data_IF_265694842607
#
_entry.id   IF_265694842607
#
_cell.length_a   1.000
_cell.length_b   1.000
_cell.length_c   1.000
_cell.angle_alpha   90.00
_cell.angle_beta   90.00
_cell.angle_gamma   90.00
#
_symmetry.space_group_name_H-M   'P 1'
#
loop_
_entity.id
_entity.type
_entity.pdbx_description
1 polymer ?
#
# COMPACT_ATOMS: atom_id res chain seq x y z
N UNK A 1 21.45 -9.67 0.19
CA UNK A 1 20.42 -10.24 -0.64
C UNK A 1 18.97 -10.10 0.22
N UNK A 2 18.00 -8.42 -0.43
CA UNK A 2 17.03 -8.43 -0.03
C UNK A 2 16.33 -8.31 -1.75
N UNK A 3 15.55 -9.14 -2.68
CA UNK A 3 14.75 -9.04 -4.06
C UNK A 3 13.84 -9.74 -3.73
N UNK A 4 12.88 -8.54 -3.49
CA UNK A 4 11.46 -9.10 -3.01
C UNK A 4 10.34 -7.93 -3.53
N UNK A 5 11.18 -6.63 -4.68
CA UNK A 5 10.40 -5.85 -4.35
C UNK A 5 9.82 -5.47 -6.14
N UNK A 6 9.63 -6.05 -7.14
CA UNK A 6 9.35 -5.82 -8.24
C UNK A 6 8.28 -7.18 -9.17
N UNK A 7 8.08 -8.02 -8.59
CA UNK A 7 7.03 -9.29 -9.17
C UNK A 7 6.12 -8.90 -9.31
N UNK A 8 5.37 -8.55 -7.98
CA UNK A 8 3.66 -8.24 -7.94
C UNK A 8 3.16 -7.34 -9.37
N UNK A 9 3.96 -6.33 -9.79
CA UNK A 9 3.92 -5.52 -10.83
C UNK A 9 4.20 -6.01 -12.03
N UNK A 10 4.64 -7.53 -12.21
CA UNK A 10 4.13 -7.96 -13.64
C UNK A 10 3.21 -9.01 -13.41
N UNK A 11 2.34 -9.63 -12.53
CA UNK A 11 1.24 -10.73 -12.38
C UNK A 11 0.32 -9.68 -12.13
N UNK A 12 0.15 -8.61 -11.88
CA UNK A 12 -1.54 -7.23 -11.33
C UNK A 12 -1.39 -6.47 -11.90
N UNK A 13 -2.27 -6.08 -12.77
CA UNK A 13 -2.60 -4.89 -13.39
C UNK A 13 -3.62 -4.16 -12.85
N UNK A 14 -3.45 -3.13 -11.74
CA UNK A 14 -5.06 -2.63 -11.19
C UNK A 14 -6.00 -2.20 -12.36
N UNK A 15 -7.11 -2.23 -12.65
CA UNK A 15 -7.98 -1.70 -13.56
C UNK A 15 -8.78 -0.37 -13.40
N UNK A 16 -9.50 0.24 -14.07
CA UNK A 16 -10.06 1.83 -13.80
C UNK A 16 -9.50 2.72 -12.94
N UNK A 17 -9.95 3.46 -11.66
CA UNK A 17 -9.17 4.25 -10.63
C UNK A 17 -8.23 3.66 -9.61
N UNK A 18 -8.02 2.43 -9.74
CA UNK A 18 -7.61 1.61 -8.52
C UNK A 18 -5.72 1.20 -8.52
N UNK A 19 -5.74 1.19 -7.40
CA UNK A 19 -4.27 1.16 -6.49
C UNK A 19 -3.75 0.24 -6.42
N UNK A 20 -2.29 -0.27 -5.95
CA UNK A 20 -2.27 -1.81 -5.22
C UNK A 20 -1.11 -1.23 -4.73
N UNK A 21 -1.54 -1.80 -2.86
CA UNK A 21 -1.02 -1.33 -1.95
C UNK A 21 -0.08 -2.35 -1.24
N UNK A 22 1.02 -2.29 -0.42
CA UNK A 22 1.63 -3.34 0.63
C UNK A 22 1.28 -2.46 1.65
N UNK A 23 0.81 -2.88 2.65
CA UNK A 23 0.74 -2.29 4.10
C UNK A 23 1.95 -2.60 5.00
N UNK A 24 2.06 -1.29 5.16
CA UNK A 24 3.25 -0.73 6.28
C UNK A 24 3.08 -2.13 7.50
N UNK A 25 4.08 -2.94 7.64
CA UNK A 25 4.22 -3.26 9.38
C UNK A 25 4.03 -2.79 10.31
N UNK A 26 3.51 -2.71 11.38
CA UNK A 26 3.93 -1.94 12.58
C UNK A 26 5.20 -1.94 12.86
N UNK A 27 6.23 -1.06 13.65
CA UNK A 27 7.79 -1.11 13.75
C UNK A 27 7.25 -1.81 15.08
N UNK A 28 8.08 -2.91 15.10
CA UNK A 28 8.33 -3.30 16.73
C UNK A 28 9.08 -2.56 17.64
N UNK A 29 9.76 -1.52 17.52
CA UNK A 29 10.12 -0.38 18.04
C UNK A 29 10.03 0.88 17.83
N UNK A 30 9.53 1.52 18.88
CA UNK A 30 9.10 2.90 18.57
C UNK A 30 10.63 3.92 18.69
N UNK A 31 10.65 4.74 18.31
CA UNK A 31 11.83 5.85 18.06
C UNK A 31 12.22 5.97 20.42
N UNK A 32 11.62 5.89 20.89
CA UNK A 32 11.60 5.71 21.91
C UNK A 32 12.27 4.48 22.89
N UNK A 33 12.85 3.47 22.42
CA UNK A 33 13.24 2.08 22.20
C UNK A 33 12.16 1.40 23.76
N UNK A 34 10.96 2.14 23.32
CA UNK A 34 9.45 1.18 24.08
C UNK A 34 9.36 -0.17 23.20
N UNK A 35 8.95 -0.69 23.36
CA UNK A 35 8.79 -2.64 23.43
C UNK A 35 6.93 -2.07 23.29
N UNK A 36 6.48 -1.68 21.78
CA UNK A 36 4.70 -1.72 22.12
C UNK A 36 4.30 -3.14 22.16
N UNK A 37 3.43 -3.76 22.70
CA UNK A 37 2.94 -5.19 22.97
C UNK A 37 2.49 -5.59 21.96
N UNK A 38 2.75 -6.59 21.07
CA UNK A 38 2.08 -7.09 19.52
C UNK A 38 0.86 -7.22 19.58
N UNK A 39 -0.14 -6.85 20.49
CA UNK A 39 -1.50 -6.52 20.52
C UNK A 39 -2.11 -4.94 20.77
N UNK A 40 -1.20 -4.31 20.71
CA UNK A 40 -1.64 -2.73 20.34
C UNK A 40 -0.85 -2.21 19.48
N UNK A 41 -0.06 -2.91 18.71
CA UNK A 41 0.54 -2.90 17.34
C UNK A 41 -0.71 -2.50 16.56
N UNK A 42 -1.46 -1.49 16.48
CA UNK A 42 -2.84 -1.14 15.58
C UNK A 42 -2.35 -1.33 13.84
N UNK A 43 -3.44 -1.63 13.14
CA UNK A 43 -3.71 -1.57 11.86
C UNK A 43 -2.50 -0.63 11.03
N UNK A 44 -0.94 -0.30 10.97
CA UNK A 44 -0.96 0.97 10.77
C UNK A 44 -1.39 1.07 9.48
N UNK A 45 -2.21 2.48 9.19
CA UNK A 45 -3.14 2.75 8.30
C UNK A 45 -1.91 3.71 6.85
N UNK A 46 -1.20 3.00 6.59
CA UNK A 46 0.21 3.36 6.32
C UNK A 46 0.73 2.19 5.02
N UNK A 47 0.81 2.49 3.51
CA UNK A 47 1.30 1.59 2.81
C UNK A 47 2.39 2.22 1.34
N UNK A 48 2.85 0.87 0.97
CA UNK A 48 3.30 1.66 -0.18
C UNK A 48 2.85 1.54 -1.52
N UNK A 49 2.74 2.21 -2.40
CA UNK A 49 2.45 1.82 -3.64
C UNK A 49 2.83 0.63 -4.47
N UNK A 50 2.31 -0.15 -4.45
CA UNK A 50 3.37 -1.22 -5.99
C UNK A 50 2.81 -1.35 -7.13
N UNK A 51 1.73 -0.74 -7.24
CA UNK A 51 1.31 -0.88 -8.86
C UNK A 51 -0.20 0.38 -8.67
N UNK A 52 -0.43 0.82 -10.18
CA UNK A 52 -1.42 1.96 -10.34
C UNK A 52 -1.91 1.14 -11.66
N UNK A 53 -3.35 1.57 -11.74
CA UNK A 53 -3.78 1.82 -12.86
C UNK A 53 -3.12 2.52 -14.38
N UNK A 54 -3.20 2.17 -15.33
CA UNK A 54 -2.84 2.63 -16.43
C UNK A 54 -3.55 4.36 -16.71
N UNK A 55 -3.12 5.23 -16.89
CA UNK A 55 -3.76 6.67 -16.99
C UNK A 55 -4.20 6.44 -18.20
N UNK A 56 -6.25 6.66 -18.71
CA UNK A 56 -6.62 7.29 -19.25
C UNK A 56 -6.67 8.30 -19.75
N UNK A 57 -7.40 8.97 -20.89
CA UNK A 57 -7.55 10.53 -21.41
C UNK A 57 -8.73 11.06 -20.44
N UNK A 58 -9.26 10.19 -19.80
CA UNK A 58 -9.80 10.86 -18.72
C UNK A 58 -9.57 10.70 -16.98
N UNK A 59 -8.64 10.01 -17.12
CA UNK A 59 -7.95 9.67 -15.60
C UNK A 59 -6.83 9.84 -15.41
N UNK A 60 -5.74 10.45 -14.51
CA UNK A 60 -4.60 10.79 -14.74
C UNK A 60 -4.35 10.25 -12.94
N UNK A 61 -3.47 9.32 -12.84
CA UNK A 61 -3.45 8.89 -11.18
C UNK A 61 -2.47 9.91 -11.02
N UNK A 62 -2.59 10.22 -9.91
CA UNK A 62 -1.60 11.07 -9.02
C UNK A 62 -0.84 10.46 -8.18
N UNK A 63 -0.99 9.33 -7.50
CA UNK A 63 -0.01 8.72 -6.80
C UNK A 63 0.71 7.61 -7.74
N UNK A 64 2.27 7.57 -7.37
CA UNK A 64 2.97 6.79 -8.08
C UNK A 64 3.32 5.56 -7.44
N UNK A 65 4.05 4.82 -8.16
CA UNK A 65 4.71 3.31 -7.51
C UNK A 65 5.86 3.93 -6.42
N UNK A 66 5.73 3.50 -5.51
CA UNK A 66 7.03 3.51 -4.65
C UNK A 66 6.53 4.38 -3.49
N UNK A 67 5.02 4.98 -3.73
CA UNK A 67 5.17 6.44 -2.41
C UNK A 67 4.26 5.83 -1.34
N UNK A 68 4.47 6.31 -0.46
CA UNK A 68 3.86 6.22 0.58
C UNK A 68 2.24 6.69 0.77
N UNK A 69 1.26 6.23 0.84
CA UNK A 69 -0.24 6.65 0.89
C UNK A 69 -0.67 5.85 2.66
N UNK A 70 -1.52 7.32 2.94
CA UNK A 70 -2.36 7.04 4.24
C UNK A 70 -3.63 6.54 3.55
N UNK A 71 -3.70 4.92 4.01
CA UNK A 71 -4.53 4.58 4.07
C UNK A 71 -6.24 4.65 4.59
N UNK A 72 -7.60 4.62 4.26
CA UNK A 72 -8.27 4.81 5.08
C UNK A 72 -8.76 3.51 6.28
N UNK A 73 -9.36 3.57 7.56
CA UNK A 73 -9.02 2.74 8.29
C UNK A 73 -9.97 1.36 7.86
N UNK A 74 -11.05 1.71 7.10
CA UNK A 74 -12.10 0.26 6.15
C UNK A 74 -12.11 0.58 4.48
N UNK A 75 -12.13 -0.40 3.99
CA UNK A 75 -12.20 -0.87 2.74
C UNK A 75 -10.76 -0.97 1.83
N UNK A 76 -11.24 -1.56 0.61
CA UNK A 76 -9.94 -2.19 0.26
C UNK A 76 -10.27 -3.49 0.15
N UNK A 77 -9.66 -4.09 -0.96
CA UNK A 77 -9.96 -5.78 -1.05
C UNK A 77 -8.43 -6.36 -0.72
N UNK A 78 -8.50 -7.25 0.20
CA UNK A 78 -7.21 -8.19 0.38
C UNK A 78 -7.24 -8.88 -1.11
N UNK A 79 -5.67 -9.15 -1.47
CA UNK A 79 -5.74 -9.68 -3.08
C UNK A 79 -4.51 -10.64 -2.24
N UNK A 80 -3.75 -11.77 -2.54
CA UNK A 80 -3.22 -12.82 -2.89
C UNK A 80 -2.41 -12.23 -3.87
N UNK A 81 -1.17 -12.52 -4.14
CA UNK A 81 -0.28 -12.61 -5.40
C UNK A 81 1.11 -13.50 -4.98
N UNK A 82 1.31 -14.47 -5.19
CA UNK A 82 2.55 -15.10 -5.83
C UNK A 82 2.69 -15.20 -3.94
N UNK A 83 1.89 -15.89 -3.40
CA UNK A 83 2.15 -16.03 -1.45
C UNK A 83 2.32 -14.86 -1.06
N UNK A 84 2.57 -13.55 -1.23
CA UNK A 84 2.15 -12.50 -0.39
C UNK A 84 1.13 -11.30 -0.68
N UNK A 85 0.56 -10.85 0.29
CA UNK A 85 -1.01 -9.95 0.29
C UNK A 85 -0.38 -8.76 0.60
N UNK A 86 -1.68 -8.49 -0.63
CA UNK A 86 -1.80 -7.24 -1.14
C UNK A 86 -3.27 -6.65 -0.60
N UNK A 87 -3.20 -5.06 -0.76
CA UNK A 87 -4.69 -4.77 -0.80
C UNK A 87 -4.54 -3.54 -1.75
N UNK A 88 -5.50 -4.00 -2.30
CA UNK A 88 -6.13 -3.09 -3.81
C UNK A 88 -7.30 -1.73 -3.03
N UNK A 89 -7.02 -0.63 -3.42
CA UNK A 89 -7.81 0.77 -3.23
C UNK A 89 -7.80 1.15 -4.31
N UNK A 90 -9.28 2.18 -4.38
CA UNK A 90 -9.65 2.96 -5.35
C UNK A 90 -8.76 4.04 -4.65
N UNK A 91 -8.03 4.85 -5.85
CA UNK A 91 -7.53 6.22 -6.03
C UNK A 91 -8.08 7.17 -4.77
N UNK A 92 -9.29 7.42 -5.33
CA UNK A 92 -10.32 8.16 -4.63
C UNK A 92 -10.33 8.02 -3.12
N UNK A 93 -10.17 6.60 -2.54
CA UNK A 93 -10.24 6.23 -1.42
C UNK A 93 -9.04 6.41 -0.31
N UNK A 94 -7.70 7.16 -0.88
CA UNK A 94 -6.43 6.93 -0.03
C UNK A 94 -6.77 8.63 0.09
N UNK A 95 -6.26 8.45 1.63
CA UNK A 95 -6.29 9.84 2.59
C UNK A 95 -5.25 10.58 2.19
N UNK A 96 -4.35 10.35 1.46
CA UNK A 96 -3.25 11.42 0.89
C UNK A 96 -1.61 10.39 1.05
N UNK A 97 -1.19 11.26 0.06
CA UNK A 97 0.41 10.88 0.17
C UNK A 97 1.53 11.43 1.02
N UNK A 98 1.73 10.54 1.98
CA UNK A 98 2.66 10.80 2.95
C UNK A 98 4.25 11.53 2.26
N UNK A 99 4.36 12.51 2.23
CA UNK A 99 6.07 13.30 1.62
C UNK A 99 6.86 13.47 2.64
N UNK A 100 7.95 12.70 2.80
CA UNK A 100 8.83 12.08 3.59
C UNK A 100 10.38 12.30 3.23
#
# INVERSE_FOLDING_TARGET
MFRATFTALKTLQPLGSRVLVRRTLAAKQTKAGVLIPEQVAGKVNEGTVVAVAAATKDWTPTVKVNDTVLLPEFGGSSVKVEGEEFFLYSEDSLLGVLQG
#
